data_IF_815582617264
#
_entry.id   IF_815582617264
#
_cell.length_a   1.000
_cell.length_b   1.000
_cell.length_c   1.000
_cell.angle_alpha   90.00
_cell.angle_beta   90.00
_cell.angle_gamma   90.00
#
_symmetry.space_group_name_H-M   'P 1'
#
loop_
_entity.id
_entity.type
_entity.pdbx_description
1 polymer ?
#
# COMPACT_ATOMS: atom_id res chain seq x y z
N UNK A 1 -5.93 13.33 -5.11
CA UNK A 1 -5.23 11.94 -4.81
C UNK A 1 -3.65 12.22 -5.71
N UNK A 2 -2.51 12.48 -5.19
CA UNK A 2 -1.30 12.70 -5.41
C UNK A 2 -1.20 11.77 -6.44
N UNK A 3 -0.48 11.44 -7.79
CA UNK A 3 -0.46 11.25 -9.21
C UNK A 3 0.57 9.93 -8.67
N UNK A 4 1.48 9.89 -7.69
CA UNK A 4 2.20 8.37 -7.19
C UNK A 4 0.96 7.61 -6.61
N UNK A 5 0.22 7.67 -5.90
CA UNK A 5 -1.01 6.88 -5.17
C UNK A 5 -1.95 6.55 -5.65
N UNK A 6 -1.93 7.27 -7.35
CA UNK A 6 -3.31 6.65 -8.27
C UNK A 6 -2.47 5.62 -9.04
N UNK A 7 -1.10 5.97 -9.00
CA UNK A 7 -0.80 4.80 -10.01
C UNK A 7 -0.24 3.40 -9.40
N UNK A 8 -0.07 3.79 -8.38
CA UNK A 8 -0.19 2.64 -6.89
C UNK A 8 -1.42 1.95 -7.35
N UNK A 9 -2.71 2.23 -7.33
CA UNK A 9 -3.73 2.05 -7.37
C UNK A 9 -4.28 1.07 -9.08
N UNK A 10 -3.89 1.39 -10.04
CA UNK A 10 -3.94 0.92 -10.88
C UNK A 10 -3.07 0.10 -11.10
N UNK A 11 -1.56 0.11 -10.80
CA UNK A 11 -0.39 -1.42 -11.11
C UNK A 11 -1.79 -2.34 -10.25
N UNK A 12 -1.93 -2.08 -9.01
CA UNK A 12 -2.79 -2.95 -7.75
C UNK A 12 -3.76 -3.87 -8.24
N UNK A 13 -4.38 -2.76 -9.45
CA UNK A 13 -5.27 -3.67 -10.24
C UNK A 13 -5.07 -5.02 -11.16
N UNK A 14 -3.55 -5.07 -11.48
CA UNK A 14 -2.81 -5.89 -11.83
C UNK A 14 -2.49 -6.95 -11.15
N UNK A 15 -2.70 -7.28 -9.90
CA UNK A 15 -2.54 -8.27 -8.75
C UNK A 15 -4.22 -8.70 -8.41
N UNK A 16 -5.09 -9.06 -9.11
CA UNK A 16 -6.16 -9.62 -9.00
C UNK A 16 -5.65 -10.99 -9.08
N UNK A 17 -6.10 -12.21 -8.57
CA UNK A 17 -6.25 -13.54 -7.95
C UNK A 17 -4.94 -13.68 -6.93
N UNK A 18 -4.33 -12.82 -6.76
CA UNK A 18 -2.96 -13.07 -6.29
C UNK A 18 -3.26 -13.93 -4.45
N UNK A 19 -4.37 -14.08 -4.14
CA UNK A 19 -4.50 -14.61 -2.90
C UNK A 19 -4.85 -16.11 -3.42
N UNK A 20 -5.05 -16.38 -4.59
CA UNK A 20 -5.46 -17.56 -5.51
C UNK A 20 -4.09 -18.65 -6.06
N UNK A 21 -3.56 -18.28 -5.67
CA UNK A 21 -1.97 -18.40 -6.11
C UNK A 21 -0.84 -17.68 -6.37
N UNK A 22 0.09 -16.88 -5.76
CA UNK A 22 0.80 -15.54 -6.55
C UNK A 22 1.68 -16.50 -7.36
N UNK A 23 2.09 -15.89 -8.20
CA UNK A 23 3.43 -15.92 -9.15
C UNK A 23 4.35 -15.09 -8.53
N UNK A 24 5.61 -15.43 -8.92
CA UNK A 24 6.81 -14.50 -8.35
C UNK A 24 6.94 -13.22 -9.05
N UNK A 25 6.00 -13.15 -10.11
CA UNK A 25 6.30 -11.95 -10.94
C UNK A 25 5.30 -10.76 -10.01
N UNK A 26 4.15 -11.42 -9.36
CA UNK A 26 2.94 -10.70 -8.93
C UNK A 26 3.56 -10.57 -7.24
N UNK A 27 4.59 -11.50 -6.85
CA UNK A 27 5.12 -11.21 -5.23
C UNK A 27 6.01 -9.82 -5.42
N UNK A 28 6.93 -9.60 -6.96
CA UNK A 28 7.89 -8.82 -6.97
C UNK A 28 7.00 -7.27 -7.18
N UNK A 29 6.18 -7.73 -7.93
CA UNK A 29 5.32 -6.12 -8.35
C UNK A 29 4.17 -5.65 -6.78
N UNK A 30 3.84 -6.61 -5.99
CA UNK A 30 3.84 -6.57 -4.67
C UNK A 30 4.71 -5.88 -3.85
N UNK A 31 5.67 -6.26 -3.41
CA UNK A 31 7.01 -5.39 -3.22
C UNK A 31 7.48 -4.22 -3.44
N UNK A 32 7.06 -3.97 -5.39
CA UNK A 32 7.53 -2.70 -5.79
C UNK A 32 6.80 -1.90 -5.37
N UNK A 33 5.60 -2.16 -5.61
CA UNK A 33 4.36 -1.04 -5.26
C UNK A 33 4.09 -0.68 -3.97
N UNK A 34 4.65 -1.72 -2.49
CA UNK A 34 4.93 -1.31 -1.01
C UNK A 34 6.02 -0.48 -1.25
N UNK A 35 7.08 -0.72 -1.72
CA UNK A 35 8.13 0.26 -1.73
C UNK A 35 7.71 1.30 -2.11
N UNK A 36 7.29 1.77 -3.07
CA UNK A 36 6.19 3.34 -4.29
C UNK A 36 5.49 3.72 -2.78
N UNK A 37 4.94 3.34 -2.57
CA UNK A 37 3.50 3.33 -1.33
C UNK A 37 4.45 3.90 -0.01
N UNK A 38 5.27 3.35 0.55
CA UNK A 38 5.82 3.87 1.43
C UNK A 38 6.96 5.10 1.47
N UNK A 39 7.65 5.15 0.00
CA UNK A 39 8.08 6.18 -0.70
C UNK A 39 6.99 7.78 -1.04
N UNK A 40 5.86 7.09 -1.13
CA UNK A 40 4.92 8.27 -1.38
C UNK A 40 4.52 8.85 -0.07
N UNK A 41 4.50 7.59 0.96
CA UNK A 41 3.76 8.26 2.16
C UNK A 41 4.49 9.14 2.69
N UNK A 42 5.76 9.02 2.50
CA UNK A 42 6.72 10.11 3.56
C UNK A 42 6.68 11.30 2.68
N UNK A 43 6.45 11.45 1.69
CA UNK A 43 6.33 12.85 0.94
C UNK A 43 4.75 13.51 1.03
N UNK A 44 3.84 12.09 1.73
CA UNK A 44 2.52 12.76 2.06
C UNK A 44 2.19 13.32 3.75
N UNK A 45 2.31 14.33 3.64
CA UNK A 45 2.28 14.45 5.38
C UNK A 45 1.11 13.87 5.62
N UNK A 46 1.46 12.87 6.17
CA UNK A 46 -0.03 11.87 6.76
C UNK A 46 -0.96 12.18 7.42
N UNK A 47 -1.08 13.31 8.25
CA UNK A 47 -1.78 14.59 8.49
C UNK A 47 -2.90 14.82 7.95
N UNK A 48 -2.60 14.83 6.78
CA UNK A 48 -3.73 15.09 5.54
C UNK A 48 -4.64 13.96 4.65
N UNK A 49 -3.93 12.58 5.54
CA UNK A 49 -4.54 11.15 4.99
C UNK A 49 -5.95 11.33 5.78
N UNK A 50 -6.88 10.92 5.36
CA UNK A 50 -8.43 10.78 6.52
C UNK A 50 -8.27 8.84 6.33
N UNK A 51 -6.77 8.62 6.36
CA UNK A 51 -6.69 6.98 6.76
C UNK A 51 -6.76 6.62 8.28
N UNK A 52 -7.40 5.75 8.57
CA UNK A 52 -7.27 4.70 9.85
C UNK A 52 -6.08 5.66 10.48
N UNK A 53 -6.22 6.29 12.09
CA UNK A 53 -4.66 6.32 12.49
C UNK A 53 -3.79 4.95 12.44
N UNK A 54 -4.47 3.87 12.83
CA UNK A 54 -3.54 2.34 13.01
C UNK A 54 -2.73 2.06 12.09
N UNK A 55 -3.12 2.48 10.65
CA UNK A 55 -2.42 2.53 9.09
C UNK A 55 -1.62 3.50 9.10
N UNK A 56 -2.09 4.92 9.65
CA UNK A 56 -1.05 5.85 9.47
C UNK A 56 0.14 5.77 10.25
N UNK A 57 0.13 5.08 11.89
CA UNK A 57 0.92 4.86 12.71
C UNK A 57 1.90 3.35 12.20
N UNK A 58 1.56 2.05 11.70
CA UNK A 58 2.40 1.52 11.32
C UNK A 58 2.97 1.97 10.20
N UNK A 59 2.80 2.53 8.81
CA UNK A 59 3.40 3.40 8.44
C UNK A 59 4.63 4.41 8.09
N UNK A 60 4.02 4.89 9.45
CA UNK A 60 5.26 5.70 10.41
C UNK A 60 6.83 4.93 11.03
N UNK A 61 6.13 4.03 11.83
CA UNK A 61 6.83 3.20 12.77
C UNK A 61 7.45 2.23 11.70
N UNK A 62 7.09 1.52 10.40
CA UNK A 62 8.25 1.29 9.20
C UNK A 62 9.03 2.48 8.77
N UNK A 63 8.93 3.37 8.52
CA UNK A 63 9.84 4.52 8.06
C UNK A 63 10.35 4.95 9.02
N UNK A 64 10.31 4.63 10.10
CA UNK A 64 11.34 5.12 11.34
C UNK A 64 11.77 4.04 12.00
N UNK A 65 11.65 2.99 11.02
CA UNK A 65 13.09 1.78 10.97
C UNK A 65 12.66 1.18 12.24
N UNK A 66 11.52 0.75 12.50
CA UNK A 66 10.79 -0.07 13.80
C UNK A 66 10.78 -1.14 13.41
N UNK A 67 11.87 -2.42 13.86
CA UNK A 67 12.38 -3.91 13.63
C UNK A 67 11.10 -4.59 13.56
N UNK A 68 9.96 -4.32 14.62
CA UNK A 68 9.08 -5.49 15.16
C UNK A 68 8.59 -5.42 13.47
N UNK A 69 7.88 -3.96 13.13
CA UNK A 69 7.20 -3.56 12.39
C UNK A 69 7.65 -3.96 10.41
N UNK A 70 9.08 -4.08 10.62
CA UNK A 70 9.88 -4.89 9.28
C UNK A 70 9.69 -6.48 9.43
N UNK A 71 9.74 -6.84 10.57
CA UNK A 71 8.92 -8.34 10.51
C UNK A 71 7.70 -8.33 9.76
N UNK A 72 6.63 -7.89 10.55
CA UNK A 72 5.68 -7.94 10.18
C UNK A 72 5.16 -7.69 8.49
N UNK A 73 5.67 -6.38 7.99
CA UNK A 73 5.88 -6.39 6.44
C UNK A 73 7.22 -7.59 5.95
N UNK A 74 7.68 -8.24 6.17
CA UNK A 74 8.21 -9.60 6.00
C UNK A 74 7.49 -10.43 5.08
N UNK A 75 6.09 -10.50 5.71
CA UNK A 75 5.12 -11.52 4.94
C UNK A 75 4.64 -11.17 3.60
N UNK A 76 4.20 -11.00 2.28
CA UNK A 76 4.23 -10.49 1.15
C UNK A 76 2.62 -10.62 0.93
N UNK A 77 2.00 -11.67 2.02
CA UNK A 77 0.63 -11.39 1.85
C UNK A 77 0.20 -10.22 2.65
N UNK A 78 0.92 -9.73 3.89
CA UNK A 78 0.53 -8.72 4.74
C UNK A 78 1.00 -7.28 3.64
N UNK A 79 2.20 -7.19 2.87
CA UNK A 79 2.02 -6.26 2.29
C UNK A 79 1.12 -6.36 1.26
N UNK A 80 0.51 -7.29 0.56
CA UNK A 80 -0.51 -7.16 -0.33
C UNK A 80 -1.57 -6.92 0.10
N UNK A 81 -1.91 -7.41 1.59
CA UNK A 81 -3.38 -6.80 2.25
C UNK A 81 -3.64 -5.34 2.94
N UNK A 82 -2.07 -5.01 3.03
CA UNK A 82 -2.09 -3.25 3.56
C UNK A 82 -2.28 -2.62 2.18
N UNK A 83 -1.77 -2.89 1.08
CA UNK A 83 -2.11 -2.34 -0.72
C UNK A 83 -3.63 -2.30 -0.72
N UNK A 84 -4.30 -3.47 -0.49
CA UNK A 84 -5.51 -3.85 -0.75
C UNK A 84 -6.30 -3.15 0.06
N UNK A 85 -6.44 -2.94 1.65
CA UNK A 85 -6.78 -1.80 2.57
C UNK A 85 -6.71 -0.61 1.60
N UNK A 86 -5.44 -0.06 1.72
CA UNK A 86 -5.26 1.13 0.64
C UNK A 86 -6.15 1.13 -0.63
N UNK A 87 -6.16 0.59 -1.22
CA UNK A 87 -7.03 0.46 -2.55
C UNK A 87 -8.23 0.93 -2.64
N UNK A 88 -8.71 -0.16 -1.35
CA UNK A 88 -10.68 -0.19 -0.66
C UNK A 88 -10.78 0.98 -0.73
N UNK A 89 -10.05 1.73 0.53
CA UNK A 89 -10.22 3.39 1.04
C UNK A 89 -10.46 3.96 -0.03
N UNK A 90 -9.11 4.39 -1.14
CA UNK A 90 -8.73 4.88 -1.77
C UNK A 90 -10.06 4.97 -3.13
N UNK A 91 -10.82 3.93 -3.58
CA UNK A 91 -12.16 3.59 -3.87
C UNK A 91 -13.37 4.38 -3.11
N UNK A 92 -13.41 3.71 -2.24
CA UNK A 92 -14.56 4.19 -1.30
C UNK A 92 -14.31 5.53 -0.79
N UNK A 93 -13.83 6.10 -0.75
CA UNK A 93 -13.37 7.67 -0.91
C UNK A 93 -13.26 8.99 -1.78
N UNK A 94 -14.04 7.99 -2.83
CA UNK A 94 -13.91 8.56 -4.24
C UNK A 94 -12.76 9.35 -4.73
N UNK A 95 -11.40 8.89 -4.19
CA UNK A 95 -10.68 9.83 -4.18
C UNK A 95 -9.69 8.93 -5.79
N UNK A 96 -9.96 8.13 -6.04
CA UNK A 96 -10.28 6.92 -7.35
C UNK A 96 -11.49 6.97 -7.72
N UNK A 97 -11.16 7.39 -9.09
CA UNK A 97 -12.73 7.59 -10.23
C UNK A 97 -11.99 6.37 -11.04
N UNK A 98 -12.54 5.15 -11.29
CA UNK A 98 -11.96 4.79 -12.31
C UNK A 98 -12.49 5.50 -13.62
N UNK A 99 -11.75 5.95 -14.38
CA UNK A 99 -11.65 6.51 -15.98
C UNK A 99 -11.88 5.33 -17.01
#
# INVERSE_FOLDING_TARGET
MQECLKNICTEFEKLKGFLNGATSEQEQLVNTLFEKFMDCFEHLKAEKLEYPKEFINDVRLYNEGFEPIYKKFADIQIRYLMLSDFYDFARLTKRYIKE
#
